data_IF_836384635142
#
_entry.id   IF_836384635142
#
_cell.length_a   1.000
_cell.length_b   1.000
_cell.length_c   1.000
_cell.angle_alpha   90.00
_cell.angle_beta   90.00
_cell.angle_gamma   90.00
#
_symmetry.space_group_name_H-M   'P 1'
#
loop_
_entity.id
_entity.type
_entity.pdbx_description
1 polymer ?
#
# COMPACT_ATOMS: atom_id res chain seq x y z
N UNK A 1 13.90 6.76 11.74
CA UNK A 1 14.88 7.30 11.10
C UNK A 1 13.87 8.26 9.93
N UNK A 2 14.49 9.31 9.58
CA UNK A 2 13.57 9.84 8.16
C UNK A 2 14.49 9.26 6.81
N UNK A 3 13.62 8.70 6.00
CA UNK A 3 14.35 8.21 4.51
C UNK A 3 14.52 9.53 3.88
N UNK A 4 15.58 9.12 3.71
CA UNK A 4 16.48 10.72 2.91
C UNK A 4 16.88 10.39 0.89
N UNK A 5 16.25 9.14 0.79
CA UNK A 5 16.36 8.79 -0.75
C UNK A 5 14.88 8.08 -1.09
N UNK A 6 14.38 7.96 -2.54
CA UNK A 6 13.14 7.88 -3.11
C UNK A 6 13.02 6.01 -2.49
N UNK A 7 14.06 5.43 -2.40
CA UNK A 7 13.89 4.17 -2.40
C UNK A 7 13.73 3.82 -1.11
N UNK A 8 14.27 4.64 -0.25
CA UNK A 8 13.73 4.34 1.46
C UNK A 8 12.39 4.63 1.29
N UNK A 9 12.35 5.87 0.96
CA UNK A 9 10.14 6.24 1.19
C UNK A 9 9.60 5.15 0.92
N UNK A 10 9.62 4.70 -0.25
CA UNK A 10 9.13 3.38 -0.36
C UNK A 10 9.20 2.20 -0.07
N UNK A 11 10.74 1.57 0.63
CA UNK A 11 10.25 0.68 1.20
C UNK A 11 10.05 0.91 2.76
N UNK A 12 10.06 1.93 3.53
CA UNK A 12 9.01 2.63 4.87
C UNK A 12 7.84 2.54 4.54
N UNK A 13 7.34 3.22 3.18
CA UNK A 13 5.72 2.99 3.32
C UNK A 13 4.96 1.60 2.62
N UNK A 14 5.82 0.67 2.37
CA UNK A 14 5.66 -0.68 1.91
C UNK A 14 5.16 -1.90 3.00
N UNK A 15 3.87 -2.31 3.07
CA UNK A 15 3.33 -3.24 3.88
C UNK A 15 2.86 -4.49 3.27
N UNK A 16 2.96 -5.26 3.80
CA UNK A 16 2.56 -6.94 3.35
C UNK A 16 1.24 -6.59 3.34
N UNK A 17 0.61 -7.38 2.11
CA UNK A 17 -0.71 -7.45 2.17
C UNK A 17 -1.13 -9.02 2.38
N UNK A 18 -2.39 -9.13 3.08
CA UNK A 18 -2.78 -10.83 3.05
C UNK A 18 -4.05 -10.40 2.38
N UNK A 19 -4.57 -11.50 1.72
CA UNK A 19 -6.07 -12.08 1.00
C UNK A 19 -5.93 -13.30 1.98
N UNK A 20 -7.68 -13.45 1.48
CA UNK A 20 -8.15 -15.35 1.89
C UNK A 20 -6.99 -15.99 0.68
N UNK A 21 -6.66 -15.52 -0.35
CA UNK A 21 -6.29 -16.01 -1.65
C UNK A 21 -5.01 -16.32 -1.52
N UNK A 22 -4.03 -15.18 -1.28
CA UNK A 22 -2.36 -15.08 -1.32
C UNK A 22 -2.35 -14.28 -0.30
N UNK A 23 -0.82 -13.39 -0.97
CA UNK A 23 -0.66 -12.44 -0.34
C UNK A 23 0.53 -11.36 -1.14
N UNK A 24 0.94 -10.57 -0.69
CA UNK A 24 1.61 -9.45 -1.61
C UNK A 24 1.84 -8.31 -0.98
N UNK A 25 2.08 -7.39 -1.56
CA UNK A 25 2.78 -6.10 -1.30
C UNK A 25 2.06 -4.40 -1.58
N UNK A 26 1.34 -4.04 -0.69
CA UNK A 26 1.16 -2.29 -0.98
C UNK A 26 2.00 -1.70 -0.55
N UNK A 27 1.76 0.01 -1.04
CA UNK A 27 2.66 1.48 -0.26
C UNK A 27 1.55 2.33 -0.22
N UNK A 28 1.72 2.68 0.77
CA UNK A 28 0.83 4.34 1.24
C UNK A 28 1.14 5.29 0.24
N UNK A 29 0.74 5.98 -0.28
CA UNK A 29 0.95 6.86 -1.46
C UNK A 29 0.04 8.18 -0.89
N UNK A 30 0.31 9.56 -0.49
CA UNK A 30 -0.70 10.60 -0.29
C UNK A 30 -1.24 11.50 -1.52
N UNK A 31 -1.95 11.18 -1.87
CA UNK A 31 -2.68 12.04 -3.08
C UNK A 31 -3.13 13.28 -2.34
N UNK A 32 -2.77 14.45 -3.62
CA UNK A 32 -3.67 15.86 -2.97
C UNK A 32 -4.97 15.84 -3.65
N UNK A 33 -5.88 16.24 -2.73
CA UNK A 33 -7.14 16.84 -3.40
C UNK A 33 -7.58 17.69 -2.96
N UNK A 34 -7.12 19.16 -3.74
CA UNK A 34 -7.15 20.22 -2.87
C UNK A 34 -6.07 20.68 -2.50
N UNK A 35 -6.58 20.53 -0.86
CA UNK A 35 -5.90 21.70 -0.04
C UNK A 35 -5.71 20.17 1.08
N UNK A 36 -6.13 18.63 1.12
CA UNK A 36 -6.33 18.02 1.84
C UNK A 36 -5.11 16.69 1.36
N UNK A 37 -4.26 16.34 1.88
CA UNK A 37 -3.72 15.04 1.73
C UNK A 37 -4.70 13.58 2.49
N UNK A 38 -4.69 12.83 0.74
CA UNK A 38 -5.66 11.30 1.06
C UNK A 38 -4.86 10.42 1.29
N UNK A 39 -4.30 9.65 1.98
CA UNK A 39 -3.62 8.22 2.01
C UNK A 39 -4.04 7.04 1.56
N UNK A 40 -3.94 6.82 0.32
CA UNK A 40 -4.66 5.72 -0.71
C UNK A 40 -3.06 4.63 -0.19
N UNK A 41 -3.61 3.59 0.22
CA UNK A 41 -2.95 2.06 -0.16
C UNK A 41 -2.95 1.38 -1.22
N UNK A 42 -1.87 1.04 -2.24
CA UNK A 42 -1.66 1.10 -3.43
C UNK A 42 -1.17 0.09 -3.56
N UNK A 43 -1.63 -1.25 -4.73
CA UNK A 43 -1.36 -2.57 -5.09
C UNK A 43 -1.49 -3.05 -5.97
N UNK A 44 -1.00 -3.82 -6.52
CA UNK A 44 -1.11 -4.65 -7.91
C UNK A 44 -2.66 -5.75 -7.81
N UNK A 45 -3.09 -5.29 -8.93
CA UNK A 45 -4.71 -5.73 -9.11
C UNK A 45 -4.73 -7.05 -8.96
N UNK A 46 -3.91 -7.88 -8.97
CA UNK A 46 -3.52 -9.32 -8.75
C UNK A 46 -3.66 -9.82 -6.96
N UNK A 47 -3.14 -9.12 -6.70
CA UNK A 47 -3.07 -9.03 -4.98
C UNK A 47 -4.35 -9.31 -4.43
N UNK A 48 -5.22 -8.24 -4.90
CA UNK A 48 -6.78 -7.98 -4.86
C UNK A 48 -7.60 -9.38 -5.08
N UNK A 49 -7.16 -10.31 -6.16
CA UNK A 49 -7.76 -11.34 -6.91
C UNK A 49 -8.88 -10.32 -7.87
N UNK A 50 -8.20 -9.52 -8.43
CA UNK A 50 -9.02 -8.94 -9.62
C UNK A 50 -10.99 -8.55 -8.82
N UNK A 51 -10.79 -8.49 -7.55
CA UNK A 51 -11.89 -8.62 -6.65
C UNK A 51 -12.27 -7.21 -6.18
N UNK A 52 -13.10 -6.49 -6.47
CA UNK A 52 -13.40 -4.78 -5.89
C UNK A 52 -13.78 -4.79 -4.65
N UNK A 53 -14.41 -5.70 -3.97
CA UNK A 53 -14.57 -6.15 -2.31
C UNK A 53 -14.20 -6.86 -1.40
N UNK A 54 -12.36 -7.22 -2.23
CA UNK A 54 -11.69 -8.07 -1.09
C UNK A 54 -11.74 -7.27 -0.36
N UNK A 55 -11.17 -8.41 0.91
CA UNK A 55 -11.16 -8.30 2.28
C UNK A 55 -9.71 -8.29 2.74
N UNK A 56 -8.86 -7.11 2.62
CA UNK A 56 -7.04 -7.62 2.94
C UNK A 56 -6.83 -7.11 4.12
N UNK A 57 -6.39 -7.68 4.99
CA UNK A 57 -5.38 -7.26 6.12
C UNK A 57 -4.20 -6.41 5.70
N UNK A 58 -3.23 -5.88 6.07
CA UNK A 58 -2.39 -5.42 6.06
C UNK A 58 -1.00 -5.26 7.63
N UNK A 59 -0.11 -5.54 7.40
CA UNK A 59 1.12 -5.51 8.55
C UNK A 59 2.37 -4.92 7.68
N UNK A 60 2.93 -4.38 9.03
CA UNK A 60 4.81 -3.63 8.60
C UNK A 60 5.85 -5.08 7.96
N UNK A 61 6.47 -4.68 7.07
CA UNK A 61 7.34 -6.06 6.88
C UNK A 61 8.69 -5.82 7.70
#
# INVERSE_FOLDING_TARGET
MIPVNISEQLMFNTVRLETKEGSGTGFFFNFIFGNSYVPILVTNKHVVNYNQSETVTFSYI
#
